data_IF_071910412018
#
_entry.id   IF_071910412018
#
_cell.length_a   1.000
_cell.length_b   1.000
_cell.length_c   1.000
_cell.angle_alpha   90.00
_cell.angle_beta   90.00
_cell.angle_gamma   90.00
#
_symmetry.space_group_name_H-M   'P 1'
#
loop_
_entity.id
_entity.type
_entity.pdbx_description
1 polymer ?
#
# COMPACT_ATOMS: atom_id res chain seq x y z
N UNK A 1 3.23 -14.09 -49.19
CA UNK A 1 1.70 -13.93 -48.12
C UNK A 1 1.85 -15.69 -47.35
N UNK A 2 2.57 -16.16 -47.32
CA UNK A 2 2.16 -17.69 -46.54
C UNK A 2 3.68 -17.38 -46.04
N UNK A 3 4.16 -16.14 -45.19
CA UNK A 3 5.26 -16.24 -44.42
C UNK A 3 4.84 -15.90 -42.83
N UNK A 4 3.76 -14.75 -43.14
CA UNK A 4 3.68 -14.02 -42.26
C UNK A 4 2.40 -14.96 -41.34
N UNK A 5 2.07 -15.92 -41.91
CA UNK A 5 0.85 -16.88 -41.12
C UNK A 5 1.65 -18.08 -40.64
N UNK A 6 2.58 -18.05 -40.80
CA UNK A 6 3.69 -18.75 -40.16
C UNK A 6 4.31 -18.34 -38.64
N UNK A 7 4.55 -16.81 -38.65
CA UNK A 7 5.31 -16.05 -37.33
C UNK A 7 3.97 -16.11 -36.96
N UNK A 8 2.84 -15.68 -37.24
CA UNK A 8 1.45 -15.56 -36.32
C UNK A 8 1.31 -17.07 -35.34
N UNK A 9 1.51 -17.97 -36.43
CA UNK A 9 1.80 -19.54 -35.41
C UNK A 9 2.21 -19.73 -34.68
N UNK A 10 3.22 -19.20 -34.57
CA UNK A 10 4.55 -19.37 -33.98
C UNK A 10 4.42 -18.36 -32.57
N UNK A 11 4.27 -16.94 -33.08
CA UNK A 11 4.00 -16.37 -31.59
C UNK A 11 2.62 -17.09 -30.92
N UNK A 12 2.09 -17.13 -31.01
CA UNK A 12 -0.01 -17.58 -30.32
C UNK A 12 0.61 -19.22 -30.03
N UNK A 13 1.77 -19.90 -30.89
CA UNK A 13 2.34 -20.97 -30.09
C UNK A 13 3.01 -21.08 -28.40
N UNK A 14 3.76 -20.21 -28.55
CA UNK A 14 4.87 -20.01 -27.67
C UNK A 14 3.88 -19.01 -26.97
N UNK A 15 2.88 -17.93 -26.91
CA UNK A 15 2.10 -17.53 -25.71
C UNK A 15 1.31 -18.09 -24.89
N UNK A 16 0.84 -19.63 -26.20
CA UNK A 16 0.06 -20.47 -25.12
C UNK A 16 0.88 -21.40 -24.46
N UNK A 17 2.15 -21.05 -23.92
CA UNK A 17 3.01 -21.85 -22.63
C UNK A 17 3.75 -21.41 -21.84
N UNK A 18 3.31 -20.05 -21.75
CA UNK A 18 4.05 -19.19 -20.87
C UNK A 18 3.66 -19.15 -19.33
N UNK A 19 2.15 -19.45 -19.06
CA UNK A 19 1.88 -19.83 -18.08
C UNK A 19 1.26 -20.95 -17.40
N UNK A 20 2.38 -22.38 -17.17
CA UNK A 20 1.77 -23.47 -16.96
C UNK A 20 1.20 -23.51 -15.60
N UNK A 21 0.11 -24.42 -15.14
CA UNK A 21 -0.13 -24.54 -14.07
C UNK A 21 0.69 -24.64 -13.00
N UNK A 22 1.80 -24.94 -13.09
CA UNK A 22 2.74 -25.18 -11.93
C UNK A 22 3.30 -23.20 -11.69
N UNK A 23 3.18 -22.55 -12.23
CA UNK A 23 3.44 -20.72 -12.43
C UNK A 23 2.20 -20.35 -11.61
N UNK A 24 1.14 -20.39 -11.58
CA UNK A 24 -0.21 -20.11 -11.22
C UNK A 24 -0.19 -21.33 -9.68
N UNK A 25 0.22 -22.12 -9.60
CA UNK A 25 0.38 -22.94 -8.56
C UNK A 25 1.54 -22.67 -7.41
N UNK A 26 2.73 -22.24 -8.29
CA UNK A 26 3.75 -21.61 -7.48
C UNK A 26 3.08 -19.96 -7.25
N UNK A 27 2.94 -19.40 -7.88
CA UNK A 27 1.80 -17.91 -7.24
C UNK A 27 1.07 -18.51 -6.31
N UNK A 28 0.23 -19.40 -6.02
CA UNK A 28 -1.07 -20.06 -5.08
C UNK A 28 0.01 -20.69 -3.88
N UNK A 29 1.14 -21.05 -3.63
CA UNK A 29 1.96 -21.48 -3.09
C UNK A 29 2.95 -20.59 -2.49
N UNK A 30 3.41 -19.51 -2.72
CA UNK A 30 3.66 -18.49 -2.64
C UNK A 30 3.26 -17.76 -1.72
N UNK A 31 1.67 -17.47 -1.70
CA UNK A 31 0.94 -16.62 -1.54
C UNK A 31 0.37 -17.16 -0.45
N UNK A 32 0.65 -17.93 0.20
CA UNK A 32 0.09 -17.76 1.99
C UNK A 32 -0.45 -16.09 2.29
N UNK A 33 -1.31 -15.55 1.47
CA UNK A 33 -1.77 -14.47 1.91
C UNK A 33 -1.79 -13.84 2.98
N UNK A 34 -1.46 -13.18 3.56
CA UNK A 34 -1.10 -12.47 5.23
C UNK A 34 0.77 -13.19 5.79
N UNK A 35 1.55 -13.27 4.54
CA UNK A 35 3.33 -12.64 4.99
C UNK A 35 3.37 -11.70 5.95
N UNK A 36 2.65 -11.73 7.51
CA UNK A 36 2.47 -10.28 7.88
C UNK A 36 3.57 -9.55 7.76
N UNK A 37 3.26 -8.29 7.45
CA UNK A 37 4.53 -7.16 7.08
C UNK A 37 4.97 -6.54 8.53
N UNK A 38 4.20 -6.48 9.00
CA UNK A 38 4.80 -5.89 10.56
C UNK A 38 6.02 -6.58 11.34
N UNK A 39 6.62 -7.21 10.69
CA UNK A 39 8.14 -8.04 11.49
C UNK A 39 9.08 -7.04 10.76
N UNK A 40 9.15 -5.99 10.34
CA UNK A 40 10.30 -5.04 10.63
C UNK A 40 10.80 -5.05 11.85
N UNK A 41 12.29 -5.70 12.52
CA UNK A 41 12.49 -5.36 13.65
C UNK A 41 12.93 -4.06 13.83
N UNK A 42 12.08 -2.76 14.48
CA UNK A 42 12.11 -1.63 14.98
C UNK A 42 13.25 -2.08 16.26
N UNK A 43 14.41 -0.97 15.42
CA UNK A 43 15.25 -0.50 16.22
C UNK A 43 14.77 0.14 18.14
N UNK A 44 15.31 -0.12 19.12
CA UNK A 44 14.39 0.76 20.23
C UNK A 44 14.17 2.19 19.88
N UNK A 45 15.29 2.79 19.49
CA UNK A 45 15.53 3.93 18.79
C UNK A 45 14.35 4.40 17.79
N UNK A 46 13.86 3.93 16.98
CA UNK A 46 12.68 3.79 15.74
C UNK A 46 11.21 3.67 16.70
N UNK A 47 11.23 2.98 17.74
CA UNK A 47 9.80 2.69 18.69
C UNK A 47 10.03 3.74 19.80
N UNK A 48 10.87 4.98 19.95
CA UNK A 48 11.43 5.80 21.29
C UNK A 48 10.49 7.08 20.37
N UNK A 49 11.19 7.15 18.90
CA UNK A 49 10.68 8.00 17.93
C UNK A 49 9.11 8.28 17.28
N UNK A 50 8.43 6.69 17.23
CA UNK A 50 7.51 6.79 17.02
C UNK A 50 6.11 7.42 18.14
N UNK A 51 7.04 7.20 19.51
CA UNK A 51 5.64 7.06 20.16
C UNK A 51 5.84 8.63 20.60
N UNK A 52 7.00 9.49 20.72
CA UNK A 52 7.26 10.58 20.69
C UNK A 52 6.87 11.62 19.68
N UNK A 53 7.25 11.12 18.11
CA UNK A 53 6.39 11.81 17.37
C UNK A 53 4.74 12.07 17.44
N UNK A 54 3.69 11.03 18.01
CA UNK A 54 2.60 11.06 18.05
C UNK A 54 2.00 11.18 19.34
N UNK A 55 2.89 11.70 20.33
CA UNK A 55 2.67 12.23 21.71
C UNK A 55 2.98 13.83 20.98
N UNK A 56 3.94 14.53 20.34
CA UNK A 56 4.29 15.68 19.97
C UNK A 56 2.87 16.26 18.90
N UNK A 57 2.32 15.36 17.82
CA UNK A 57 1.81 15.61 17.52
C UNK A 57 0.45 15.90 17.71
N UNK A 58 -0.31 15.78 19.38
CA UNK A 58 -1.20 15.04 19.55
C UNK A 58 -2.00 17.18 19.99
N UNK A 59 -3.23 17.39 19.79
CA UNK A 59 -3.96 18.14 20.44
C UNK A 59 -3.40 18.94 21.61
N UNK A 60 -4.26 18.31 22.71
CA UNK A 60 -3.60 18.06 23.61
C UNK A 60 -2.01 18.49 24.23
N UNK A 61 -1.00 17.78 23.85
CA UNK A 61 0.50 18.30 23.85
C UNK A 61 0.78 19.64 23.32
N UNK A 62 0.03 20.29 22.25
CA UNK A 62 0.10 21.86 21.74
C UNK A 62 -0.30 22.47 23.11
N UNK A 63 -1.58 22.50 23.79
CA UNK A 63 -2.17 22.98 24.52
C UNK A 63 -1.41 22.92 25.86
N UNK A 64 -1.23 21.91 26.76
CA UNK A 64 -0.19 21.81 27.48
C UNK A 64 1.14 22.47 27.53
N UNK A 65 1.86 22.77 26.24
CA UNK A 65 3.21 23.11 26.00
C UNK A 65 2.65 24.83 25.80
N UNK A 66 1.84 25.19 25.08
CA UNK A 66 1.29 26.70 25.80
C UNK A 66 1.06 27.28 26.38
N UNK A 67 0.53 26.21 27.70
CA UNK A 67 0.34 26.80 28.84
C UNK A 67 1.49 26.66 30.07
N UNK A 68 2.19 26.40 29.61
CA UNK A 68 3.64 25.98 30.51
C UNK A 68 4.49 27.34 29.86
N UNK A 69 4.39 27.68 28.42
CA UNK A 69 5.22 28.86 28.47
C UNK A 69 4.84 30.23 29.04
N UNK A 70 3.18 29.79 28.44
CA UNK A 70 2.44 30.89 29.39
C UNK A 70 2.91 31.53 30.93
N UNK A 71 2.54 30.22 31.39
CA UNK A 71 2.91 30.15 33.14
C UNK A 71 4.69 30.80 33.25
N UNK A 72 5.56 29.75 32.24
CA UNK A 72 6.97 30.63 32.42
C UNK A 72 7.00 32.26 32.03
N UNK A 73 6.42 32.68 31.63
CA UNK A 73 6.41 34.50 31.15
C UNK A 73 5.44 34.59 32.08
N UNK A 74 4.52 34.53 32.71
CA UNK A 74 3.62 35.05 33.88
C UNK A 74 4.68 35.26 35.19
N UNK A 75 4.92 34.04 35.07
CA UNK A 75 6.10 33.16 36.49
C UNK A 75 7.68 34.75 36.45
N UNK A 76 8.06 34.77 35.41
CA UNK A 76 9.58 35.96 35.47
C UNK A 76 9.08 36.85 35.24
N UNK A 77 7.58 37.15 34.88
CA UNK A 77 7.36 38.66 35.01
C UNK A 77 7.03 39.27 36.66
N UNK A 78 6.73 38.15 37.09
CA UNK A 78 5.97 38.68 38.62
C UNK A 78 7.17 38.06 39.64
N UNK A 79 8.68 37.79 38.93
CA UNK A 79 9.38 38.10 39.74
C UNK A 79 9.80 38.95 39.90
N UNK A 80 9.71 39.97 38.35
CA UNK A 80 10.86 40.98 37.87
C UNK A 80 12.26 41.24 38.28
N UNK A 81 12.48 41.62 40.09
CA UNK A 81 14.11 41.90 40.58
C UNK A 81 14.84 40.41 40.45
N UNK A 82 14.36 39.58 40.74
CA UNK A 82 14.70 38.16 41.26
C UNK A 82 14.22 37.08 39.51
N UNK A 83 14.11 37.51 38.35
CA UNK A 83 13.93 36.92 37.41
C UNK A 83 14.63 36.07 36.82
N UNK A 84 14.60 35.50 36.70
CA UNK A 84 15.68 34.15 35.98
C UNK A 84 15.46 34.30 34.61
N UNK A 85 14.59 34.88 33.83
CA UNK A 85 14.59 34.82 32.48
C UNK A 85 14.04 36.47 32.39
N UNK A 86 14.03 37.64 32.42
CA UNK A 86 13.65 38.93 32.32
C UNK A 86 13.36 38.94 31.30
N UNK A 87 12.36 39.81 30.66
CA UNK A 87 12.11 41.00 29.16
C UNK A 87 13.19 41.00 28.56
N UNK A 88 13.02 40.49 27.46
CA UNK A 88 12.58 40.28 26.07
C UNK A 88 13.14 38.40 26.09
N UNK A 89 12.80 37.33 27.16
CA UNK A 89 13.14 36.14 26.94
C UNK A 89 13.69 35.34 26.89
N UNK A 90 14.96 36.12 26.93
CA UNK A 90 16.61 35.56 25.90
C UNK A 90 16.58 33.52 25.91
N UNK A 91 16.14 33.57 27.41
CA UNK A 91 16.21 31.72 27.45
C UNK A 91 15.10 31.26 26.80
N UNK A 92 14.15 31.54 27.15
CA UNK A 92 13.21 30.60 26.76
C UNK A 92 13.18 30.62 24.84
N UNK A 93 13.55 32.06 24.32
CA UNK A 93 13.99 31.84 23.03
C UNK A 93 14.81 31.02 22.06
N UNK A 94 15.67 31.10 23.15
CA UNK A 94 17.02 29.99 22.76
C UNK A 94 16.41 28.20 22.78
N UNK A 95 15.51 28.35 23.45
CA UNK A 95 15.20 26.95 23.89
C UNK A 95 14.17 26.27 22.51
N UNK A 96 13.51 27.70 22.69
CA UNK A 96 11.89 27.20 21.09
C UNK A 96 13.11 27.40 20.09
N UNK A 97 13.72 27.91 19.88
CA UNK A 97 14.68 28.16 18.49
C UNK A 97 15.06 26.57 18.48
N UNK A 98 15.87 26.39 19.35
CA UNK A 98 16.31 24.66 19.38
C UNK A 98 15.70 23.78 19.63
N UNK A 99 14.48 24.02 19.49
CA UNK A 99 13.33 22.79 19.94
C UNK A 99 12.54 22.77 18.23
N UNK A 100 12.47 24.04 17.98
CA UNK A 100 12.32 24.13 16.72
C UNK A 100 12.76 23.50 15.05
N UNK A 101 14.49 23.76 15.91
CA UNK A 101 15.50 22.82 14.88
C UNK A 101 15.60 21.81 14.55
N UNK A 102 15.60 20.79 15.73
CA UNK A 102 14.97 19.25 15.92
C UNK A 102 13.60 19.30 15.16
N UNK A 103 12.73 19.79 15.68
CA UNK A 103 11.42 19.47 14.86
C UNK A 103 11.19 19.31 13.19
N UNK A 104 11.78 20.22 12.16
CA UNK A 104 11.64 19.94 11.15
C UNK A 104 12.50 18.45 10.69
N UNK A 105 13.69 18.08 11.01
CA UNK A 105 14.52 16.29 10.56
C UNK A 105 13.39 15.38 11.16
N UNK A 106 13.20 15.65 12.58
CA UNK A 106 12.26 14.99 12.67
C UNK A 106 10.61 14.49 12.24
N UNK A 107 9.86 15.79 11.98
CA UNK A 107 8.77 15.55 10.97
C UNK A 107 8.83 14.94 9.51
N UNK A 108 10.22 15.40 9.29
CA UNK A 108 10.94 14.26 8.08
C UNK A 108 10.70 13.48 7.89
N UNK A 109 11.93 13.17 8.67
CA UNK A 109 11.78 11.65 9.08
C UNK A 109 10.20 10.61 9.39
N UNK A 110 9.46 11.22 10.45
CA UNK A 110 8.15 10.34 10.44
C UNK A 110 7.38 10.41 8.85
N UNK A 111 8.06 11.60 8.47
CA UNK A 111 6.53 11.47 6.69
C UNK A 111 7.60 10.80 5.90
N UNK A 112 8.86 10.98 5.87
CA UNK A 112 9.27 9.31 4.58
C UNK A 112 9.39 8.57 5.49
N UNK A 113 8.89 7.69 6.31
CA UNK A 113 8.95 6.24 6.73
C UNK A 113 7.24 6.55 6.63
N UNK A 114 6.35 7.11 6.75
CA UNK A 114 4.75 7.41 6.00
C UNK A 114 4.67 7.13 4.79
N UNK A 115 5.22 8.20 4.10
CA UNK A 115 5.84 7.66 2.16
C UNK A 115 6.17 6.19 1.81
N UNK A 116 7.73 5.58 2.46
CA UNK A 116 7.73 4.49 2.19
C UNK A 116 6.73 3.04 2.71
N UNK A 117 5.84 3.37 3.84
CA UNK A 117 4.74 2.20 4.22
C UNK A 117 3.54 2.91 3.12
N UNK A 118 3.64 3.78 2.85
CA UNK A 118 2.06 4.17 1.90
C UNK A 118 3.00 3.65 0.20
N UNK A 119 4.11 3.60 -0.43
CA UNK A 119 4.88 2.99 -1.15
C UNK A 119 4.63 1.71 -1.21
N UNK A 120 5.01 1.03 -0.01
CA UNK A 120 4.31 -0.50 -0.53
C UNK A 120 3.10 -1.20 -0.59
N UNK A 121 2.37 -0.52 0.13
CA UNK A 121 0.96 -0.65 0.16
C UNK A 121 0.87 -0.67 -1.11
N UNK A 122 0.67 0.53 -2.01
CA UNK A 122 0.35 1.01 -3.33
C UNK A 122 1.39 -0.32 -4.48
N UNK A 123 2.27 -0.40 -4.26
CA UNK A 123 2.69 -1.77 -4.75
C UNK A 123 2.26 -2.76 -4.75
N UNK A 124 1.56 -3.44 -3.49
CA UNK A 124 1.23 -4.68 -3.37
C UNK A 124 -0.24 -4.39 -3.81
N UNK A 125 -0.87 -3.52 -3.65
CA UNK A 125 -2.57 -3.59 -4.22
C UNK A 125 -2.50 -3.37 -5.93
N UNK A 126 -1.23 -2.42 -6.42
CA UNK A 126 -0.99 -3.12 -8.31
C UNK A 126 -0.49 -4.28 -8.48
N UNK A 127 -0.21 -5.29 -7.42
CA UNK A 127 0.14 -6.53 -7.50
C UNK A 127 -1.32 -7.49 -7.95
N UNK A 128 -1.98 -6.72 -6.71
CA UNK A 128 -2.97 -7.92 -6.40
C UNK A 128 -4.26 -7.55 -7.60
N UNK A 129 -4.46 -5.92 -7.87
CA UNK A 129 -4.57 -5.63 -9.33
C UNK A 129 -4.72 -6.38 -10.84
N UNK A 130 -3.42 -6.42 -10.74
CA UNK A 130 -2.59 -7.23 -12.15
C UNK A 130 -3.02 -8.78 -11.63
N UNK A 131 -3.02 -9.22 -10.38
CA UNK A 131 -3.88 -10.77 -10.34
C UNK A 131 -4.79 -10.87 -11.15
N UNK A 132 -5.58 -9.91 -10.34
CA UNK A 132 -7.36 -9.80 -10.45
C UNK A 132 -7.51 -10.31 -12.03
N UNK A 133 -6.60 -8.99 -12.99
CA UNK A 133 -7.29 -8.90 -13.95
C UNK A 133 -7.00 -10.03 -15.30
N UNK A 134 -5.67 -10.50 -15.07
CA UNK A 134 -5.22 -11.97 -15.34
C UNK A 134 -6.09 -13.04 -15.01
N UNK A 135 -6.82 -13.26 -13.98
CA UNK A 135 -7.63 -14.03 -13.55
C UNK A 135 -8.86 -14.11 -14.03
N UNK A 136 -9.37 -12.62 -14.19
CA UNK A 136 -10.81 -12.02 -15.17
C UNK A 136 -10.79 -12.23 -16.41
N UNK A 137 -9.73 -12.65 -17.39
CA UNK A 137 -9.36 -12.39 -18.67
C UNK A 137 -8.93 -14.08 -18.57
N UNK A 138 -8.65 -15.18 -17.96
CA UNK A 138 -8.43 -16.97 -17.90
C UNK A 138 -10.01 -17.31 -17.44
N UNK A 139 -10.35 -16.08 -16.88
CA UNK A 139 -12.18 -16.61 -16.29
C UNK A 139 -13.24 -17.00 -17.97
N UNK A 140 -12.57 -15.85 -18.60
CA UNK A 140 -13.76 -15.19 -19.70
C UNK A 140 -13.62 -16.26 -20.76
N UNK A 141 -12.49 -16.43 -20.71
CA UNK A 141 -11.37 -17.66 -21.91
C UNK A 141 -12.34 -18.86 -21.63
N UNK A 142 -12.26 -19.49 -20.60
CA UNK A 142 -12.86 -20.59 -20.05
C UNK A 142 -14.20 -20.56 -20.20
N UNK A 143 -15.58 -19.22 -19.41
CA UNK A 143 -16.28 -18.55 -20.52
C UNK A 143 -16.98 -19.16 -21.77
N UNK A 144 -15.64 -18.75 -22.44
CA UNK A 144 -16.30 -18.50 -24.12
C UNK A 144 -15.86 -20.25 -23.99
N UNK A 145 -15.21 -20.83 -24.04
CA UNK A 145 -14.89 -22.26 -24.13
C UNK A 145 -16.02 -23.04 -23.85
N UNK A 146 -16.90 -22.56 -22.78
CA UNK A 146 -18.03 -23.76 -22.22
C UNK A 146 -19.46 -23.20 -23.14
N UNK A 147 -19.26 -21.52 -23.47
CA UNK A 147 -20.44 -21.33 -24.46
C UNK A 147 -20.30 -22.05 -25.49
N UNK A 148 -18.90 -22.39 -26.54
CA UNK A 148 -18.46 -23.16 -27.68
C UNK A 148 -19.21 -24.50 -27.39
N UNK A 149 -19.12 -25.11 -25.56
CA UNK A 149 -19.26 -26.25 -26.19
C UNK A 149 -21.19 -26.88 -26.08
N UNK A 150 -21.45 -25.39 -25.40
CA UNK A 150 -22.98 -25.19 -25.24
C UNK A 150 -23.75 -25.26 -26.68
N UNK A 151 -22.92 -24.40 -27.57
CA UNK A 151 -23.79 -24.21 -28.85
C UNK A 151 -23.57 -25.55 -29.91
N UNK A 152 -22.28 -26.27 -29.38
CA UNK A 152 -21.78 -27.78 -29.83
C UNK A 152 -23.31 -28.95 -29.75
N UNK A 153 -23.29 -28.99 -28.71
CA UNK A 153 -24.65 -29.93 -28.08
C UNK A 153 -25.91 -29.58 -28.62
N UNK A 154 -26.13 -27.79 -28.30
CA UNK A 154 -27.32 -27.63 -28.66
C UNK A 154 -27.78 -28.01 -30.59
N UNK A 155 -26.75 -28.04 -30.76
CA UNK A 155 -26.81 -28.72 -32.40
C UNK A 155 -27.00 -30.55 -32.88
N UNK A 156 -25.90 -30.42 -32.09
CA UNK A 156 -25.89 -32.52 -32.08
C UNK A 156 -27.56 -32.69 -31.11
N UNK A 157 -28.10 -31.99 -30.48
CA UNK A 157 -29.94 -32.21 -30.36
C UNK A 157 -30.61 -32.23 -30.63
N UNK A 158 -30.50 -31.10 -31.77
CA UNK A 158 -31.64 -30.73 -32.59
C UNK A 158 -31.12 -31.32 -33.67
N UNK A 159 -29.60 -32.03 -34.38
CA UNK A 159 -29.84 -33.02 -35.32
C UNK A 159 -30.58 -34.50 -35.26
N UNK A 160 -30.52 -34.51 -33.84
CA UNK A 160 -31.08 -36.17 -33.59
C UNK A 160 -32.45 -35.93 -33.37
N UNK A 161 -32.85 -34.93 -32.72
CA UNK A 161 -34.68 -34.40 -32.94
C UNK A 161 -35.24 -34.05 -34.35
N UNK A 162 -34.16 -33.93 -35.07
CA UNK A 162 -34.79 -34.55 -36.89
C UNK A 162 -35.01 -35.83 -37.23
N UNK A 163 -33.63 -36.66 -36.58
CA UNK A 163 -33.80 -38.06 -37.08
C UNK A 163 -35.08 -38.85 -36.86
N UNK A 164 -35.08 -38.62 -35.59
CA UNK A 164 -36.45 -39.32 -34.85
C UNK A 164 -37.84 -38.72 -35.48
N UNK A 165 -37.88 -37.75 -36.47
CA UNK A 165 -38.81 -37.33 -36.79
C UNK A 165 -38.96 -37.85 -38.02
N UNK A 166 -38.07 -38.22 -39.11
CA UNK A 166 -38.03 -38.54 -40.36
C UNK A 166 -38.17 -40.24 -40.15
N UNK A 167 -38.19 -40.83 -39.12
CA UNK A 167 -38.54 -42.26 -38.73
C UNK A 167 -39.75 -42.12 -38.52
#
# INVERSE_FOLDING_TARGET
MKSNQKLIREIISDVKHDMTDEEILNMLADSRISANPQKEKYTAGQRAADKIAKFAGSWAFIFSFTAVLILWMVGNVLLAKRAFDPYPFILLNLVLSCVAAIQAPLIMMSQNRQEEKDRRRAENDYKVNLKTEIMIEDLHDKMNRIIAKQVMLEKLIREEKKNDRDD
#
